data_IF_825311310603
#
_entry.id   IF_825311310603
#
_cell.length_a   1.000
_cell.length_b   1.000
_cell.length_c   1.000
_cell.angle_alpha   90.00
_cell.angle_beta   90.00
_cell.angle_gamma   90.00
#
_symmetry.space_group_name_H-M   'P 1'
#
loop_
_entity.id
_entity.type
_entity.pdbx_description
1 polymer ?
#
# COMPACT_ATOMS: atom_id res chain seq x y z
N UNK A 1 -15.58 -1.30 -18.22
CA UNK A 1 -13.86 -1.95 -17.70
C UNK A 1 -12.66 -0.59 -17.16
N UNK A 2 -13.24 0.57 -18.11
CA UNK A 2 -12.21 2.02 -17.81
C UNK A 2 -12.56 2.12 -16.05
N UNK A 3 -13.53 1.76 -15.24
CA UNK A 3 -13.08 2.00 -14.02
C UNK A 3 -12.31 0.74 -13.51
N UNK A 4 -12.72 -0.60 -13.23
CA UNK A 4 -11.73 -1.33 -12.85
C UNK A 4 -10.09 -1.14 -13.45
N UNK A 5 -9.77 -1.08 -14.57
CA UNK A 5 -8.49 -0.33 -15.06
C UNK A 5 -7.77 0.47 -14.03
N UNK A 6 -8.51 1.56 -13.82
CA UNK A 6 -8.39 3.13 -13.12
C UNK A 6 -8.01 2.75 -11.94
N UNK A 7 -8.52 2.21 -11.34
CA UNK A 7 -8.52 1.43 -9.52
C UNK A 7 -7.24 0.81 -9.65
N UNK A 8 -6.77 -0.30 -10.55
CA UNK A 8 -5.46 -0.74 -10.21
C UNK A 8 -4.49 0.08 -10.77
N UNK A 9 -4.59 0.67 -11.71
CA UNK A 9 -3.15 1.79 -12.09
C UNK A 9 -3.38 2.98 -11.22
N UNK A 10 -3.98 3.85 -9.99
CA UNK A 10 -4.40 4.14 -9.00
C UNK A 10 -3.91 3.35 -7.67
N UNK A 11 -3.80 1.96 -7.90
CA UNK A 11 -3.72 0.92 -6.41
C UNK A 11 -1.60 1.35 -6.79
N UNK A 12 -1.38 0.88 -7.90
CA UNK A 12 -0.45 0.74 -8.18
C UNK A 12 0.48 2.08 -8.46
N UNK A 13 -0.05 2.90 -8.75
CA UNK A 13 0.82 4.56 -8.11
C UNK A 13 0.99 4.54 -6.86
N UNK A 14 0.23 4.20 -6.24
CA UNK A 14 -0.25 4.77 -4.43
C UNK A 14 1.17 3.52 -3.81
N UNK A 15 0.89 2.53 -4.48
CA UNK A 15 1.93 1.85 -3.56
C UNK A 15 3.41 2.41 -4.22
N UNK A 16 3.43 2.40 -5.50
CA UNK A 16 4.94 3.26 -6.02
C UNK A 16 5.43 4.31 -5.30
N UNK A 17 4.34 5.39 -4.88
CA UNK A 17 4.45 6.76 -4.02
C UNK A 17 4.94 6.52 -2.88
N UNK A 18 4.31 5.69 -1.98
CA UNK A 18 4.30 5.16 -0.50
C UNK A 18 5.42 4.44 -0.43
N UNK A 19 6.16 3.58 -1.08
CA UNK A 19 7.48 3.20 -1.49
C UNK A 19 8.52 3.74 -1.31
N UNK A 20 8.27 4.72 -2.50
CA UNK A 20 9.53 6.28 -2.27
C UNK A 20 9.51 6.58 -0.84
N UNK A 21 8.63 7.53 -0.53
CA UNK A 21 8.22 8.09 0.78
C UNK A 21 9.36 7.43 1.78
N UNK A 22 8.93 5.81 1.67
CA UNK A 22 9.41 5.36 2.84
C UNK A 22 11.21 5.02 2.44
N UNK A 23 11.38 5.40 1.44
CA UNK A 23 12.85 5.19 1.02
C UNK A 23 13.70 6.46 1.47
N UNK A 24 12.80 7.27 0.95
CA UNK A 24 13.66 9.01 1.39
C UNK A 24 13.55 8.76 2.64
N UNK A 25 12.23 8.43 3.36
CA UNK A 25 12.48 8.58 4.71
C UNK A 25 13.85 8.24 5.43
N UNK A 26 14.02 6.31 5.05
CA UNK A 26 14.74 5.98 5.40
C UNK A 26 16.33 6.44 4.96
N UNK A 27 16.56 7.34 4.14
CA UNK A 27 17.90 7.59 3.70
C UNK A 27 18.31 8.60 4.09
N UNK A 28 16.77 9.81 4.61
CA UNK A 28 17.50 11.01 5.93
C UNK A 28 17.56 10.71 6.81
N UNK A 29 17.14 9.72 7.51
CA UNK A 29 17.34 9.42 8.94
C UNK A 29 18.87 8.53 9.12
N UNK A 30 19.52 7.85 7.79
CA UNK A 30 20.62 7.22 7.78
C UNK A 30 21.42 8.37 7.66
N UNK A 31 21.12 9.61 6.80
CA UNK A 31 22.54 10.50 6.55
C UNK A 31 22.08 11.63 8.28
N UNK A 32 21.32 11.08 9.40
CA UNK A 32 21.52 11.95 10.09
C UNK A 32 20.60 13.27 10.03
N UNK A 33 19.89 13.42 8.95
CA UNK A 33 19.10 14.46 9.44
C UNK A 33 17.74 14.20 10.38
N UNK A 34 17.85 15.61 10.93
CA UNK A 34 17.17 15.46 12.07
C UNK A 34 15.49 16.54 11.40
N UNK A 35 15.40 16.49 10.72
CA UNK A 35 14.39 17.78 10.24
C UNK A 35 13.21 17.45 10.93
N UNK A 36 12.45 18.85 12.01
CA UNK A 36 11.70 18.73 12.76
C UNK A 36 10.57 18.08 11.86
N UNK A 37 10.37 18.23 10.94
CA UNK A 37 8.49 17.54 10.25
C UNK A 37 9.01 15.95 10.12
N UNK A 38 9.85 15.34 9.70
CA UNK A 38 10.45 14.44 10.18
C UNK A 38 10.58 13.33 11.27
N UNK A 39 11.34 14.05 12.46
CA UNK A 39 11.09 13.56 13.73
C UNK A 39 9.84 14.20 14.33
N UNK A 40 9.21 14.46 14.35
CA UNK A 40 7.71 14.82 14.78
C UNK A 40 7.09 14.04 14.23
N UNK A 41 7.18 13.32 13.26
CA UNK A 41 6.05 11.67 12.85
C UNK A 41 6.87 10.78 13.34
N UNK A 42 8.35 10.56 13.36
CA UNK A 42 9.17 9.50 13.88
C UNK A 42 9.60 9.98 15.74
N UNK A 43 8.68 9.70 16.42
CA UNK A 43 9.18 9.78 17.73
C UNK A 43 10.38 8.81 18.48
N UNK A 44 11.37 9.33 19.22
CA UNK A 44 12.05 9.01 19.99
C UNK A 44 11.94 8.27 21.42
N UNK A 45 12.66 6.98 21.87
CA UNK A 45 12.51 6.62 23.09
C UNK A 45 12.43 7.29 23.82
N UNK A 46 11.73 7.26 25.60
CA UNK A 46 12.40 8.01 26.43
C UNK A 46 13.29 8.60 27.38
N UNK A 47 14.10 8.49 26.28
CA UNK A 47 15.36 8.85 26.60
C UNK A 47 16.25 10.22 25.34
N UNK A 48 14.98 10.18 24.07
CA UNK A 48 15.25 11.36 22.96
C UNK A 48 16.51 10.46 21.83
N UNK A 49 16.08 9.02 21.81
CA UNK A 49 16.71 7.96 21.17
C UNK A 49 15.52 7.61 19.97
N UNK A 50 15.60 7.79 18.34
CA UNK A 50 15.02 6.79 17.36
C UNK A 50 14.91 5.41 17.84
N UNK A 51 14.27 4.65 17.78
CA UNK A 51 14.57 2.91 17.75
C UNK A 51 15.37 2.58 16.93
N UNK A 52 16.38 1.69 17.24
CA UNK A 52 17.45 1.28 16.37
C UNK A 52 16.94 0.30 15.30
N UNK A 53 15.56 0.27 15.31
CA UNK A 53 15.36 -1.10 14.02
C UNK A 53 14.58 0.18 13.07
N UNK A 54 14.26 1.00 13.48
CA UNK A 54 13.78 2.40 12.42
C UNK A 54 13.92 2.06 11.37
N UNK A 55 15.41 2.58 10.86
CA UNK A 55 15.58 2.58 9.08
C UNK A 55 15.36 1.31 8.65
N UNK A 56 15.72 0.47 8.97
CA UNK A 56 15.32 -0.83 8.59
C UNK A 56 14.09 -1.58 8.43
N UNK A 57 13.40 -0.85 9.05
CA UNK A 57 11.57 -1.39 8.98
C UNK A 57 11.21 -0.14 7.99
N UNK A 58 11.72 0.86 7.50
CA UNK A 58 11.30 1.91 6.57
C UNK A 58 11.89 1.09 5.39
N UNK A 59 12.95 0.58 5.26
CA UNK A 59 13.59 -0.28 3.79
C UNK A 59 13.01 -1.18 4.06
N UNK A 60 12.51 -2.29 4.66
CA UNK A 60 11.41 -3.28 4.82
C UNK A 60 10.54 -3.12 4.21
N UNK A 61 9.59 -1.83 4.05
CA UNK A 61 8.17 -1.52 4.33
C UNK A 61 8.48 -0.93 2.79
N UNK A 62 9.52 -0.30 2.34
CA UNK A 62 9.45 -0.19 0.76
C UNK A 62 9.95 -1.28 -0.29
N UNK A 63 10.82 -2.20 0.24
CA UNK A 63 10.99 -3.54 -0.39
C UNK A 63 9.86 -4.29 -0.38
N UNK A 64 8.81 -4.28 0.57
CA UNK A 64 7.57 -4.96 0.14
C UNK A 64 6.52 -4.32 -0.69
N UNK A 65 6.64 -3.32 -0.81
CA UNK A 65 5.88 -2.26 -1.23
C UNK A 65 5.87 -2.36 -2.82
N UNK A 66 7.43 -2.66 -2.96
CA UNK A 66 8.13 -3.29 -4.33
C UNK A 66 7.59 -4.11 -4.97
N UNK A 67 7.95 -5.83 -3.92
CA UNK A 67 7.13 -6.91 -4.77
C UNK A 67 5.94 -6.92 -4.40
N UNK A 68 5.27 -6.64 -3.89
CA UNK A 68 3.60 -6.12 -4.10
C UNK A 68 3.43 -5.89 -5.15
N UNK A 69 3.97 -4.42 -5.65
CA UNK A 69 3.78 -3.88 -6.82
C UNK A 69 4.08 -4.78 -8.19
N UNK A 70 5.16 -6.06 -7.74
CA UNK A 70 5.13 -6.58 -9.43
C UNK A 70 4.60 -7.35 -9.57
N UNK A 71 4.15 -8.22 -8.29
CA UNK A 71 3.42 -9.37 -7.92
C UNK A 71 1.95 -9.26 -8.83
N UNK A 72 1.14 -7.97 -7.89
CA UNK A 72 -0.15 -7.53 -8.58
C UNK A 72 0.12 -6.99 -10.19
N UNK A 73 0.84 -6.62 -11.31
CA UNK A 73 1.28 -6.29 -12.08
C UNK A 73 1.33 -8.09 -13.15
N UNK A 74 2.28 -8.79 -12.59
CA UNK A 74 2.23 -10.72 -13.13
C UNK A 74 1.23 -10.96 -12.87
N UNK A 75 0.42 -10.73 -11.66
CA UNK A 75 -1.13 -11.35 -11.69
C UNK A 75 -2.15 -10.68 -12.62
N UNK A 76 -2.08 -9.48 -13.30
CA UNK A 76 -2.80 -8.71 -14.13
C UNK A 76 -2.41 -9.03 -15.72
N UNK A 77 -1.25 -9.20 -15.71
CA UNK A 77 -0.50 -9.95 -17.27
C UNK A 77 -0.94 -10.95 -17.10
N UNK A 78 -1.04 -12.25 -16.34
CA UNK A 78 -1.57 -13.86 -16.27
C UNK A 78 -3.02 -13.84 -16.30
N UNK A 79 -3.90 -12.38 -16.41
CA UNK A 79 -5.24 -12.49 -16.24
C UNK A 79 -5.68 -13.15 -14.91
N UNK A 80 -5.02 -13.16 -13.82
CA UNK A 80 -5.80 -13.46 -12.44
C UNK A 80 -5.94 -12.19 -11.69
N UNK A 81 -7.20 -11.47 -12.11
CA UNK A 81 -7.81 -10.40 -11.44
C UNK A 81 -7.95 -10.77 -9.66
N UNK A 82 -8.44 -12.01 -9.40
CA UNK A 82 -8.61 -11.97 -7.91
C UNK A 82 -7.23 -11.91 -7.51
N UNK A 83 -6.28 -13.19 -7.73
CA UNK A 83 -5.12 -12.72 -6.93
C UNK A 83 -3.92 -10.99 -7.21
N UNK A 84 -4.37 -10.54 -8.06
CA UNK A 84 -4.01 -9.08 -7.88
C UNK A 84 -4.96 -8.40 -7.10
N UNK A 85 -6.31 -8.54 -6.95
CA UNK A 85 -7.35 -7.77 -6.16
C UNK A 85 -6.85 -7.84 -4.35
N UNK A 86 -6.58 -9.53 -4.42
CA UNK A 86 -6.09 -10.08 -2.45
C UNK A 86 -4.82 -9.53 -2.28
N UNK A 87 -3.26 -9.09 -3.58
CA UNK A 87 -2.02 -8.51 -3.27
C UNK A 87 -2.90 -6.89 -2.71
N UNK A 88 -3.45 -6.45 -3.32
CA UNK A 88 -3.77 -4.77 -3.16
C UNK A 88 -4.40 -4.98 -1.86
N UNK A 89 -5.38 -5.78 -1.66
CA UNK A 89 -5.37 -5.72 -0.73
C UNK A 89 -4.38 -5.90 0.93
N UNK A 90 -3.98 -6.88 0.70
CA UNK A 90 -2.99 -6.94 1.94
C UNK A 90 -1.94 -6.26 1.51
N UNK A 91 -1.15 -5.78 0.57
CA UNK A 91 -0.36 -4.60 0.98
C UNK A 91 -0.73 -3.20 1.71
N UNK A 92 -1.85 -3.31 0.88
CA UNK A 92 -3.04 -2.11 1.28
C UNK A 92 -2.83 -1.91 3.32
N UNK A 93 -3.15 -3.26 3.68
CA UNK A 93 -3.35 -3.45 5.20
C UNK A 93 -1.84 -3.03 5.61
N UNK A 94 -0.91 -4.35 5.22
CA UNK A 94 0.22 -4.34 5.48
C UNK A 94 1.40 -2.99 5.40
N UNK A 95 1.01 -1.91 4.35
CA UNK A 95 1.37 -0.72 5.04
C UNK A 95 1.11 0.77 5.64
N UNK A 96 -0.33 0.42 5.90
CA UNK A 96 -1.21 1.05 6.67
C UNK A 96 -0.59 0.79 8.31
N UNK A 97 -0.29 -0.45 8.61
CA UNK A 97 0.13 -1.54 9.78
C UNK A 97 1.51 -0.94 9.62
N UNK A 98 2.87 -0.76 9.01
CA UNK A 98 3.92 -0.20 9.28
C UNK A 98 3.90 0.90 9.58
N UNK A 99 2.58 2.37 9.32
CA UNK A 99 2.69 3.90 9.29
C UNK A 99 2.32 3.43 10.96
N UNK A 100 1.12 2.77 11.54
CA UNK A 100 0.94 2.76 13.02
C UNK A 100 2.12 2.11 13.80
N UNK A 101 2.49 0.77 13.30
CA UNK A 101 3.96 0.66 14.09
C UNK A 101 4.95 1.92 14.58
N UNK A 102 5.22 2.32 13.41
CA UNK A 102 6.19 3.15 13.44
C UNK A 102 6.27 4.46 13.14
N UNK A 103 4.77 5.01 13.84
CA UNK A 103 5.09 6.44 13.41
C UNK A 103 4.16 6.50 15.14
N UNK A 104 3.20 6.00 14.99
CA UNK A 104 1.98 6.19 16.32
C UNK A 104 2.61 5.29 17.76
N UNK A 105 3.10 3.95 17.92
CA UNK A 105 3.35 3.21 18.70
C UNK A 105 4.54 4.29 19.71
N UNK A 106 5.16 4.81 18.94
CA UNK A 106 6.88 5.46 19.83
C UNK A 106 6.37 6.97 19.72
N UNK A 107 5.44 7.35 19.87
CA UNK A 107 4.61 8.89 20.00
C UNK A 107 3.83 8.70 21.60
N UNK A 108 4.33 10.17 22.44
CA UNK A 108 3.75 9.88 23.34
C UNK A 108 2.25 10.27 23.35
N UNK A 109 1.40 10.06 24.38
CA UNK A 109 0.04 10.29 23.92
C UNK A 109 -0.75 11.62 23.64
N UNK A 110 0.06 12.79 24.58
CA UNK A 110 -0.43 13.84 23.42
C UNK A 110 0.13 14.69 22.66
N UNK A 111 0.92 13.96 21.77
CA UNK A 111 1.81 14.04 20.38
C UNK A 111 1.05 13.39 19.16
N UNK A 112 0.33 11.72 19.53
CA UNK A 112 0.00 11.01 18.81
C UNK A 112 -1.37 11.57 17.52
N UNK A 113 -0.85 11.42 16.30
CA UNK A 113 -1.69 11.61 15.72
C UNK A 113 -3.06 11.05 15.85
N UNK A 114 -4.02 11.81 15.76
CA UNK A 114 -5.22 10.52 16.46
C UNK A 114 -5.59 9.63 14.92
N UNK A 115 -6.33 8.68 15.24
CA UNK A 115 -6.69 7.25 14.19
C UNK A 115 -7.23 8.04 13.30
N UNK A 116 -7.46 7.83 12.32
CA UNK A 116 -6.69 6.63 11.62
C UNK A 116 -5.17 7.22 10.23
N UNK A 117 -4.36 6.51 10.74
CA UNK A 117 -3.51 6.50 9.58
C UNK A 117 -3.42 5.37 7.96
N UNK A 118 -4.89 5.54 7.91
CA UNK A 118 -5.43 4.94 6.60
C UNK A 118 -5.10 5.59 5.52
N UNK A 119 -3.49 5.72 5.00
CA UNK A 119 -2.90 6.04 3.88
C UNK A 119 -3.49 5.39 2.39
N UNK A 120 -4.41 4.23 2.76
CA UNK A 120 -4.86 3.42 1.68
C UNK A 120 -6.21 3.14 1.63
N UNK A 121 -6.62 3.97 2.97
CA UNK A 121 -8.59 3.95 3.00
C UNK A 121 -9.03 3.86 1.58
N UNK A 122 -8.76 5.57 1.04
CA UNK A 122 -9.51 5.68 -0.48
C UNK A 122 -9.44 4.50 -1.49
N UNK A 123 -8.01 3.77 -1.58
CA UNK A 123 -7.92 3.01 -2.34
C UNK A 123 -8.94 1.59 -2.10
N UNK A 124 -8.77 1.42 -0.89
CA UNK A 124 -10.05 0.26 -0.19
C UNK A 124 -10.81 0.11 -0.27
N UNK A 125 -11.63 1.73 -0.79
CA UNK A 125 -12.82 2.27 -0.15
C UNK A 125 -13.38 2.16 -2.47
N UNK A 126 -12.51 2.60 -2.71
CA UNK A 126 -12.50 2.55 -4.33
C UNK A 126 -12.67 1.02 -5.04
N UNK A 127 -12.02 0.10 -4.20
CA UNK A 127 -11.64 -1.53 -4.63
C UNK A 127 -13.24 -1.91 -4.39
N UNK A 128 -13.85 -2.01 -3.23
CA UNK A 128 -15.09 -2.35 -2.66
C UNK A 128 -16.17 -1.76 -3.35
N UNK A 129 -15.86 -0.54 -4.00
CA UNK A 129 -17.04 -0.14 -5.08
C UNK A 129 -16.49 -0.75 -6.07
N UNK A 130 -15.86 -1.34 -7.02
CA UNK A 130 -15.76 -1.41 -7.79
C UNK A 130 -15.35 -3.24 -7.83
N UNK A 131 -15.19 -3.79 -6.75
CA UNK A 131 -15.10 -5.30 -6.58
C UNK A 131 -16.02 -5.27 -5.55
N UNK A 132 -17.33 -4.94 -4.97
CA UNK A 132 -17.79 -5.59 -4.19
C UNK A 132 -17.91 -7.05 -3.89
N UNK A 133 -17.55 -8.24 -4.62
CA UNK A 133 -17.48 -9.71 -4.46
C UNK A 133 -15.77 -10.33 -5.09
N UNK A 134 -15.76 -11.17 -4.43
CA UNK A 134 -14.35 -11.76 -4.72
C UNK A 134 -14.59 -12.63 -6.15
N UNK A 135 -14.02 -12.15 -7.10
CA UNK A 135 -13.66 -12.89 -8.16
C UNK A 135 -13.68 -14.40 -8.25
N UNK A 136 -14.36 -15.04 -9.30
CA UNK A 136 -14.36 -16.39 -8.79
C UNK A 136 -14.91 -16.57 -8.32
N UNK A 137 -15.98 -16.26 -8.01
CA UNK A 137 -17.06 -16.80 -7.00
C UNK A 137 -18.22 -16.93 -7.21
N UNK A 138 -19.29 -18.21 -7.21
CA UNK A 138 -20.31 -18.36 -7.55
C UNK A 138 -21.42 -17.48 -7.94
N UNK A 139 -21.31 -16.55 -6.83
CA UNK A 139 -21.98 -15.68 -6.93
C UNK A 139 -21.69 -14.45 -7.41
N UNK A 140 -20.73 -14.29 -8.23
CA UNK A 140 -20.19 -13.56 -9.21
C UNK A 140 -21.09 -12.42 -9.63
N UNK A 141 -20.79 -11.35 -9.46
CA UNK A 141 -21.58 -10.00 -10.26
C UNK A 141 -20.77 -10.23 -11.89
N UNK A 142 -22.01 -9.56 -12.88
CA UNK A 142 -21.53 -9.67 -14.22
C UNK A 142 -20.44 -8.61 -14.34
N UNK A 143 -20.20 -7.69 -13.77
CA UNK A 143 -18.84 -6.58 -13.82
C UNK A 143 -17.82 -7.30 -13.74
N UNK A 144 -17.44 -7.84 -12.68
CA UNK A 144 -16.64 -8.82 -11.90
C UNK A 144 -15.83 -9.97 -13.08
N UNK A 145 -17.03 -10.83 -13.86
CA UNK A 145 -16.93 -11.70 -14.43
C UNK A 145 -16.35 -11.15 -16.42
N UNK A 146 -16.72 -9.93 -16.46
CA UNK A 146 -16.57 -8.85 -17.36
C UNK A 146 -14.88 -8.62 -17.90
N UNK A 147 -14.58 -8.26 -16.34
CA UNK A 147 -13.43 -8.14 -16.67
C UNK A 147 -11.93 -8.66 -16.20
N UNK A 148 -12.63 -10.40 -15.44
CA UNK A 148 -11.96 -11.41 -15.86
C UNK A 148 -11.83 -11.37 -17.41
N UNK A 149 -12.55 -11.80 -18.34
CA UNK A 149 -12.69 -11.87 -19.60
C UNK A 149 -11.79 -10.76 -20.36
N UNK A 150 -11.97 -9.50 -20.17
CA UNK A 150 -11.12 -8.34 -20.45
C UNK A 150 -9.32 -8.74 -20.27
N UNK A 151 -9.24 -9.18 -18.98
CA UNK A 151 -7.89 -9.45 -19.05
C UNK A 151 -7.61 -10.23 -19.85
N UNK A 152 -8.36 -11.64 -19.98
CA UNK A 152 -8.13 -12.67 -21.23
C UNK A 152 -7.66 -12.49 -22.59
N UNK A 153 -8.37 -11.18 -22.80
CA UNK A 153 -8.68 -10.64 -24.06
C UNK A 153 -7.28 -10.04 -24.87
N UNK A 154 -7.30 -9.55 -26.11
CA UNK A 154 -5.88 -8.42 -26.16
C UNK A 154 -5.56 -7.14 -26.30
N UNK A 155 -6.63 -6.77 -25.74
CA UNK A 155 -7.00 -5.29 -25.01
C UNK A 155 -6.14 -4.70 -23.70
N UNK A 156 -5.79 -6.35 -22.94
CA UNK A 156 -5.14 -6.17 -21.80
C UNK A 156 -4.27 -5.38 -21.63
N UNK A 157 -4.25 -4.18 -21.00
CA UNK A 157 -2.95 -3.22 -20.73
C UNK A 157 -1.82 -3.48 -20.72
N UNK A 158 -1.42 -4.84 -19.33
CA UNK A 158 -0.69 -5.02 -18.52
C UNK A 158 0.00 -5.67 -19.79
N UNK A 159 -0.53 -7.16 -20.08
CA UNK A 159 0.33 -7.92 -20.82
C UNK A 159 1.66 -7.14 -21.87
#
# INVERSE_FOLDING_TARGET
MKPQVNSFKSALVRIADYSNILTQAAQHLSAGDRSEDLIVSLMRDEKGHLASDLVEGLRDGSTKAKIYNQRILSSLKNADAKEAYLDVLTVSRYLDGCLDRFLDMQSPAHARVPPPYIFFRPIKVQFAATFPRNIGDPADTPTVLAFQKFLEGPDNPWR
#
